data_IF_477648089754
#
_entry.id   IF_477648089754
#
_cell.length_a   1.000
_cell.length_b   1.000
_cell.length_c   1.000
_cell.angle_alpha   90.00
_cell.angle_beta   90.00
_cell.angle_gamma   90.00
#
_symmetry.space_group_name_H-M   'P 1'
#
loop_
_entity.id
_entity.type
_entity.pdbx_description
1 polymer ?
#
# COMPACT_ATOMS: atom_id res chain seq x y z
N UNK A 1 12.08 16.78 6.59
CA UNK A 1 12.03 15.79 6.36
C UNK A 1 10.76 15.46 6.40
N UNK A 2 10.34 14.65 5.82
CA UNK A 2 9.03 14.13 5.23
C UNK A 2 8.41 13.08 5.94
N UNK A 3 7.07 13.42 6.16
CA UNK A 3 6.13 12.42 7.00
C UNK A 3 6.31 10.80 6.30
N UNK A 4 5.74 9.53 6.96
CA UNK A 4 5.22 8.50 6.48
C UNK A 4 4.59 8.77 5.88
N UNK A 5 3.56 9.53 5.85
CA UNK A 5 2.42 9.68 4.79
C UNK A 5 2.90 10.15 3.17
N UNK A 6 3.81 11.63 3.59
CA UNK A 6 4.54 11.66 2.47
C UNK A 6 5.43 10.84 1.37
N UNK A 7 6.15 9.88 2.04
CA UNK A 7 7.20 9.08 1.90
C UNK A 7 5.66 8.04 1.01
N UNK A 8 5.03 7.42 1.75
CA UNK A 8 4.61 6.37 1.38
C UNK A 8 3.10 6.85 -0.32
N UNK A 9 3.06 8.35 -0.20
CA UNK A 9 2.60 9.08 -1.37
C UNK A 9 3.55 9.08 -2.53
N UNK A 10 4.65 9.35 -2.26
CA UNK A 10 5.81 9.57 -3.17
C UNK A 10 6.11 8.47 -3.72
N UNK A 11 6.01 6.80 -3.17
CA UNK A 11 6.44 5.92 -3.39
C UNK A 11 4.98 4.86 -4.90
N UNK A 12 3.81 5.33 -3.81
CA UNK A 12 3.28 5.42 -4.81
C UNK A 12 2.76 6.13 -6.05
N UNK A 13 3.65 7.08 -6.10
CA UNK A 13 3.38 8.03 -7.63
C UNK A 13 4.64 7.66 -8.41
N UNK A 14 5.57 7.18 -7.62
CA UNK A 14 6.15 6.47 -8.68
C UNK A 14 6.24 5.46 -8.95
N UNK A 15 5.56 4.65 -8.51
CA UNK A 15 4.93 3.09 -9.10
C UNK A 15 6.11 2.26 -7.98
N UNK A 16 7.04 2.67 -7.49
CA UNK A 16 7.78 1.87 -6.55
C UNK A 16 6.94 1.03 -5.56
N UNK A 17 6.64 -0.13 -6.05
CA UNK A 17 5.63 -0.76 -4.92
C UNK A 17 6.37 -1.38 -4.14
N UNK A 18 7.68 -1.78 -4.00
CA UNK A 18 8.31 -2.57 -2.85
C UNK A 18 8.54 -1.32 -2.03
N UNK A 19 9.16 -0.21 -2.12
CA UNK A 19 9.32 1.09 -1.19
C UNK A 19 7.76 1.34 -0.55
N UNK A 20 7.13 1.07 -0.86
CA UNK A 20 5.72 1.37 -1.12
C UNK A 20 5.34 0.31 0.67
N UNK A 21 5.40 -0.96 0.25
CA UNK A 21 4.90 -2.46 0.77
C UNK A 21 6.12 -2.24 2.51
N UNK A 22 7.42 -1.91 1.89
CA UNK A 22 8.32 -1.46 2.86
C UNK A 22 7.32 -1.09 4.51
N UNK A 23 6.87 0.64 3.78
CA UNK A 23 6.50 1.31 5.08
C UNK A 23 5.10 0.43 5.59
N UNK A 24 4.72 -0.70 5.49
CA UNK A 24 3.24 -1.53 6.05
C UNK A 24 3.91 -2.17 6.75
N UNK A 25 3.32 -2.59 7.99
CA UNK A 25 3.34 -3.75 9.04
C UNK A 25 3.08 -5.16 7.67
N UNK A 26 2.95 -6.22 8.46
CA UNK A 26 2.61 -7.51 7.92
C UNK A 26 1.35 -7.97 8.07
N UNK A 27 0.61 -7.24 8.60
CA UNK A 27 -0.81 -6.91 8.84
C UNK A 27 -1.34 -6.09 8.79
N UNK A 28 -1.06 -5.33 8.12
CA UNK A 28 -1.73 -4.06 7.18
C UNK A 28 -3.56 -4.60 6.80
N UNK A 29 -4.14 -3.80 7.46
CA UNK A 29 -5.70 -4.00 6.91
C UNK A 29 -5.85 -2.81 5.77
N UNK A 30 -6.69 -3.46 5.03
CA UNK A 30 -6.56 -2.32 3.48
C UNK A 30 -8.28 -2.27 3.54
N UNK A 31 -8.65 -1.36 3.75
CA UNK A 31 -10.21 -0.68 3.82
C UNK A 31 -10.74 -0.26 2.34
N UNK A 32 -11.01 -1.54 1.17
CA UNK A 32 -10.92 -0.39 0.29
C UNK A 32 -12.42 -0.04 0.03
N UNK A 33 -12.35 1.50 -0.66
CA UNK A 33 -13.26 2.31 -1.09
C UNK A 33 -14.63 1.24 -1.65
N UNK A 34 -15.80 1.16 -0.76
CA UNK A 34 -16.92 0.26 -1.23
C UNK A 34 -16.84 -1.10 -1.85
N UNK A 35 -15.89 -1.45 -0.48
CA UNK A 35 -15.55 -2.86 -1.09
C UNK A 35 -15.56 -3.55 0.65
N UNK A 36 -14.65 -4.45 0.38
CA UNK A 36 -13.86 -5.06 2.24
C UNK A 36 -12.73 -5.03 2.37
N UNK A 37 -12.72 -5.72 3.74
CA UNK A 37 -10.72 -5.18 4.36
C UNK A 37 -10.72 -6.48 3.92
N UNK A 38 -9.26 -6.35 3.06
CA UNK A 38 -8.11 -7.24 2.93
C UNK A 38 -6.57 -6.70 3.96
N UNK A 39 -6.35 -7.94 4.45
CA UNK A 39 -5.68 -7.88 5.48
C UNK A 39 -4.25 -8.80 5.35
N UNK A 40 -3.02 -8.01 5.31
CA UNK A 40 -1.34 -8.40 4.86
C UNK A 40 -1.16 -7.78 3.51
N UNK A 41 0.89 -8.12 3.52
CA UNK A 41 1.19 -7.55 2.87
C UNK A 41 0.81 -8.12 1.51
N UNK A 42 0.52 -9.37 1.37
CA UNK A 42 0.47 -10.48 -0.03
C UNK A 42 -1.16 -9.63 -0.27
N UNK A 43 -1.89 -9.51 0.38
CA UNK A 43 -3.52 -9.38 -0.01
C UNK A 43 -3.17 -7.79 -0.94
N UNK A 44 -2.12 -7.11 -0.10
CA UNK A 44 -1.92 -5.66 -1.09
C UNK A 44 -1.57 -5.57 -1.68
N UNK A 45 -0.56 -6.13 -1.88
CA UNK A 45 0.57 -6.46 -3.32
C UNK A 45 -0.81 -6.84 -4.76
N UNK A 46 -1.71 -7.94 -4.10
CA UNK A 46 -2.40 -8.40 -5.11
C UNK A 46 -3.37 -7.33 -5.17
N UNK A 47 -3.69 -6.30 -4.54
CA UNK A 47 -4.60 -5.16 -4.83
C UNK A 47 -3.71 -4.07 -5.69
N UNK A 48 -2.75 -3.69 -5.76
CA UNK A 48 -1.65 -3.04 -6.24
C UNK A 48 -1.86 -3.07 -8.05
N UNK A 49 -1.58 -4.50 -8.35
CA UNK A 49 -1.95 -5.31 -9.69
C UNK A 49 -2.97 -5.26 -10.16
N UNK A 50 -3.86 -4.79 -9.37
CA UNK A 50 -5.32 -4.55 -10.02
C UNK A 50 -5.23 -2.87 -10.83
N UNK A 51 -4.57 -2.28 -9.98
CA UNK A 51 -4.59 -0.87 -9.97
C UNK A 51 -3.63 -0.23 -11.29
N UNK A 52 -2.92 -1.06 -11.80
CA UNK A 52 -1.48 -0.93 -12.58
C UNK A 52 -2.25 -1.50 -14.46
#
# INVERSE_FOLDING_TARGET
MKSLIENYYAAFNSGDREALLSMLTDDVAHDINEGGTEIGKDAFREFLKRMD
#
